data_IF_740994317218
#
_entry.id   IF_740994317218
#
_cell.length_a   1.000
_cell.length_b   1.000
_cell.length_c   1.000
_cell.angle_alpha   90.00
_cell.angle_beta   90.00
_cell.angle_gamma   90.00
#
_symmetry.space_group_name_H-M   'P 1'
#
loop_
_entity.id
_entity.type
_entity.pdbx_description
1 polymer ?
#
# COMPACT_ATOMS: atom_id res chain seq x y z
N UNK A 1 -7.10 -13.79 -16.50
CA UNK A 1 -7.75 -14.61 -14.91
C UNK A 1 -6.50 -13.80 -14.30
N UNK A 2 -4.55 -14.25 -14.56
CA UNK A 2 -3.79 -14.17 -13.95
C UNK A 2 -3.57 -12.32 -13.35
N UNK A 3 -3.48 -11.72 -14.93
CA UNK A 3 -3.48 -10.22 -14.53
C UNK A 3 -4.49 -9.71 -13.44
N UNK A 4 -5.47 -9.85 -13.72
CA UNK A 4 -6.78 -9.33 -12.99
C UNK A 4 -6.56 -9.79 -11.40
N UNK A 5 -6.37 -11.06 -11.15
CA UNK A 5 -5.85 -10.92 -9.66
C UNK A 5 -4.87 -10.41 -8.95
N UNK A 6 -3.88 -9.91 -10.01
CA UNK A 6 -2.85 -9.37 -9.72
C UNK A 6 -3.13 -7.92 -9.31
N UNK A 7 -3.45 -7.30 -10.86
CA UNK A 7 -4.06 -6.00 -10.07
C UNK A 7 -5.24 -5.55 -9.29
N UNK A 8 -6.30 -6.55 -9.09
CA UNK A 8 -7.14 -6.47 -7.95
C UNK A 8 -6.39 -6.67 -6.09
N UNK A 9 -5.63 -7.44 -6.17
CA UNK A 9 -4.51 -7.86 -4.53
C UNK A 9 -3.97 -6.67 -5.22
N UNK A 10 -2.96 -5.87 -6.14
CA UNK A 10 -2.55 -4.59 -5.44
C UNK A 10 -3.44 -3.10 -5.30
N UNK A 11 -4.19 -3.58 -5.70
CA UNK A 11 -5.27 -2.18 -5.11
C UNK A 11 -5.91 -2.80 -3.71
N UNK A 12 -6.43 -3.82 -3.54
CA UNK A 12 -6.68 -3.95 -2.09
C UNK A 12 -5.88 -3.88 -1.09
N UNK A 13 -4.72 -4.25 -1.59
CA UNK A 13 -3.21 -4.08 -0.57
C UNK A 13 -3.02 -2.52 -0.58
N UNK A 14 -2.80 -1.88 -1.75
CA UNK A 14 -2.53 -0.35 -1.38
C UNK A 14 -3.99 0.30 -0.83
N UNK A 15 -5.05 -0.11 -0.83
CA UNK A 15 -6.14 0.56 0.06
C UNK A 15 -5.69 0.13 1.32
N UNK A 16 -5.77 -0.87 1.87
CA UNK A 16 -5.36 -1.53 3.08
C UNK A 16 -4.28 -0.52 3.78
N UNK A 17 -3.11 -0.16 3.05
CA UNK A 17 -2.19 0.33 3.53
C UNK A 17 -2.49 1.59 3.64
N UNK A 18 -3.17 2.23 2.73
CA UNK A 18 -3.78 3.96 3.22
C UNK A 18 -4.50 3.83 4.30
N UNK A 19 -5.80 3.33 4.46
CA UNK A 19 -6.33 2.76 5.95
C UNK A 19 -5.04 2.95 7.28
N UNK A 20 -4.33 2.39 7.26
CA UNK A 20 -3.30 2.16 8.20
C UNK A 20 -2.28 2.72 8.39
N UNK A 21 -1.92 3.50 7.28
CA UNK A 21 -0.89 4.52 7.82
C UNK A 21 -1.31 5.58 7.78
N UNK A 22 -1.26 6.40 8.83
CA UNK A 22 -0.95 7.76 9.98
C UNK A 22 -1.37 8.65 8.49
N UNK A 23 -2.16 9.81 8.35
CA UNK A 23 -2.01 10.47 7.22
C UNK A 23 -1.09 11.56 7.22
N UNK A 24 -0.44 12.24 6.23
CA UNK A 24 0.86 12.65 5.79
C UNK A 24 0.15 13.90 6.48
N UNK A 25 -0.39 14.67 6.62
CA UNK A 25 -0.82 15.88 7.57
C UNK A 25 -0.83 15.83 8.76
N UNK A 26 -0.87 14.53 9.41
CA UNK A 26 -1.05 14.13 11.27
C UNK A 26 -0.11 14.61 11.72
N UNK A 27 0.14 15.41 12.46
CA UNK A 27 1.53 15.47 13.70
C UNK A 27 2.08 14.18 14.05
N UNK A 28 3.29 13.86 14.21
CA UNK A 28 4.34 14.38 13.67
C UNK A 28 4.13 14.37 11.94
N UNK A 29 3.89 14.97 10.96
CA UNK A 29 3.85 14.98 9.54
C UNK A 29 5.31 14.61 8.94
N UNK A 30 6.43 15.02 9.19
CA UNK A 30 7.69 14.71 9.05
C UNK A 30 7.43 12.93 8.56
N UNK A 31 7.71 12.58 9.41
CA UNK A 31 7.71 10.76 9.87
C UNK A 31 6.42 10.01 8.68
N UNK A 32 5.56 10.63 8.91
CA UNK A 32 4.09 10.10 8.58
C UNK A 32 3.97 10.48 6.91
N UNK A 33 4.89 12.07 5.75
CA UNK A 33 5.10 11.66 5.33
C UNK A 33 6.60 11.14 4.71
N UNK A 34 7.09 10.99 5.10
CA UNK A 34 8.21 9.60 4.77
C UNK A 34 7.78 8.21 4.33
N UNK A 35 6.78 7.98 5.41
CA UNK A 35 6.62 6.48 5.47
C UNK A 35 5.65 6.19 4.01
N UNK A 36 4.85 6.81 4.01
CA UNK A 36 4.00 6.78 2.88
C UNK A 36 4.68 7.12 1.15
N UNK A 37 5.55 7.99 1.65
CA UNK A 37 6.18 7.63 0.24
C UNK A 37 7.24 6.37 0.16
N UNK A 38 8.08 6.05 0.69
CA UNK A 38 8.16 4.82 0.40
C UNK A 38 7.02 3.64 0.73
N UNK A 39 6.68 3.71 1.25
CA UNK A 39 4.99 2.55 0.83
C UNK A 39 4.75 2.38 0.11
N UNK A 40 4.22 3.70 -0.99
CA UNK A 40 3.46 4.20 -1.81
C UNK A 40 4.63 4.42 -2.71
N UNK A 41 5.41 3.99 -3.62
CA UNK A 41 6.54 4.60 -4.20
C UNK A 41 6.48 3.37 -5.63
N UNK A 42 5.54 3.42 -5.80
CA UNK A 42 5.44 1.82 -7.14
C UNK A 42 5.94 -0.11 -6.55
N UNK A 43 5.08 -0.29 -6.85
CA UNK A 43 5.58 -1.87 -6.23
C UNK A 43 4.12 -2.71 -6.99
N UNK A 44 4.76 -3.94 -6.76
CA UNK A 44 4.17 -4.80 -7.27
C UNK A 44 2.98 -5.88 -6.69
N UNK A 45 3.43 -5.46 -5.14
CA UNK A 45 2.44 -5.53 -4.23
C UNK A 45 2.90 -7.53 -3.79
N UNK A 46 3.21 -8.30 -4.61
CA UNK A 46 4.00 -9.74 -4.41
C UNK A 46 3.51 -10.46 -3.26
N UNK A 47 3.81 -9.92 -2.22
CA UNK A 47 4.23 -10.81 -1.23
C UNK A 47 2.63 -10.69 -0.53
N UNK A 48 1.99 -9.54 -0.24
CA UNK A 48 0.63 -9.59 0.08
C UNK A 48 -0.64 -10.26 -0.76
N UNK A 49 -0.04 -9.87 -1.92
CA UNK A 49 -1.39 -10.81 -2.36
C UNK A 49 -0.98 -12.34 -2.83
N UNK A 50 0.65 -13.05 -2.09
CA UNK A 50 0.42 -14.48 -2.03
C UNK A 50 0.11 -15.02 -0.92
N UNK A 51 -0.42 -13.83 0.22
CA UNK A 51 -0.95 -14.61 1.20
C UNK A 51 -2.59 -14.06 1.24
N UNK A 52 -3.26 -13.52 0.61
CA UNK A 52 -4.41 -13.81 0.99
C UNK A 52 -4.92 -14.68 -0.35
N UNK A 53 -4.20 -15.52 -1.39
CA UNK A 53 -4.05 -17.11 -1.78
C UNK A 53 -4.17 -17.71 -0.56
#
# INVERSE_FOLDING_TARGET
>A
MLQDTLQRGQQLTDSALDRLLPSETQRPASIHKAMRHSVFAGGKRLRPILCIE
#
